data_IF_054557007334
#
_entry.id   IF_054557007334
#
_cell.length_a   1.000
_cell.length_b   1.000
_cell.length_c   1.000
_cell.angle_alpha   90.00
_cell.angle_beta   90.00
_cell.angle_gamma   90.00
#
_symmetry.space_group_name_H-M   'P 1'
#
loop_
_entity.id
_entity.type
_entity.pdbx_description
1 polymer ?
#
# COMPACT_ATOMS: atom_id res chain seq x y z
N UNK A 1 37.19 -9.20 -31.50
CA UNK A 1 37.55 -8.23 -30.49
C UNK A 1 37.05 -6.94 -30.49
N UNK A 2 37.08 -6.63 -31.77
CA UNK A 2 35.90 -5.20 -31.68
C UNK A 2 34.31 -5.43 -31.68
N UNK A 3 33.74 -6.65 -32.21
CA UNK A 3 32.45 -6.90 -32.16
C UNK A 3 32.06 -7.14 -30.51
N UNK A 4 32.66 -7.54 -29.85
CA UNK A 4 32.36 -7.94 -28.17
C UNK A 4 32.31 -6.52 -27.54
N UNK A 5 32.95 -5.65 -28.12
CA UNK A 5 33.06 -3.88 -27.72
C UNK A 5 31.81 -3.42 -28.38
N UNK A 6 31.49 -3.38 -29.17
CA UNK A 6 30.43 -3.12 -29.88
C UNK A 6 29.28 -3.47 -29.40
N UNK A 7 28.89 -5.01 -29.33
CA UNK A 7 28.10 -5.49 -28.33
C UNK A 7 27.61 -4.60 -26.96
N UNK A 8 28.73 -4.79 -26.09
CA UNK A 8 28.55 -3.86 -24.53
C UNK A 8 27.94 -2.76 -24.98
N UNK A 9 28.25 -1.95 -25.98
CA UNK A 9 28.22 -0.60 -26.18
C UNK A 9 26.27 -0.33 -26.47
N UNK A 10 25.66 -1.20 -27.64
CA UNK A 10 24.65 -1.49 -27.92
C UNK A 10 23.99 -1.78 -26.75
N UNK A 11 24.00 -2.86 -26.04
CA UNK A 11 23.90 -3.31 -24.96
C UNK A 11 23.58 -1.89 -23.69
N UNK A 12 25.13 -1.79 -23.08
CA UNK A 12 24.40 -0.40 -22.59
C UNK A 12 23.48 0.50 -22.94
N UNK A 13 23.46 1.07 -23.81
CA UNK A 13 23.01 2.13 -24.55
C UNK A 13 21.58 1.35 -24.36
N UNK A 14 21.01 0.31 -24.97
CA UNK A 14 19.61 0.06 -25.21
C UNK A 14 18.84 0.15 -23.65
N UNK A 15 19.62 -0.74 -22.55
CA UNK A 15 19.41 -0.53 -21.02
C UNK A 15 19.29 0.56 -20.95
N UNK A 16 19.96 1.59 -20.90
CA UNK A 16 20.00 3.09 -20.34
C UNK A 16 18.86 3.63 -20.67
N UNK A 17 18.27 3.43 -22.22
CA UNK A 17 17.29 3.84 -23.11
C UNK A 17 16.18 3.04 -22.19
N UNK A 18 15.96 2.03 -22.36
CA UNK A 18 14.94 1.44 -21.74
C UNK A 18 14.67 1.97 -19.97
N UNK A 19 15.69 1.87 -19.58
CA UNK A 19 15.15 2.63 -18.24
C UNK A 19 14.94 3.68 -17.67
N UNK A 20 15.25 4.72 -18.78
CA UNK A 20 15.04 6.14 -18.76
C UNK A 20 13.80 6.41 -19.22
N UNK A 21 13.20 5.31 -20.30
CA UNK A 21 11.51 5.38 -20.59
C UNK A 21 10.93 5.01 -19.60
N UNK A 22 11.30 3.68 -18.81
CA UNK A 22 10.61 3.07 -17.34
C UNK A 22 10.35 3.97 -16.50
N UNK A 23 11.24 4.56 -15.76
CA UNK A 23 11.27 5.85 -14.56
C UNK A 23 10.33 7.21 -14.71
N UNK A 24 11.10 8.04 -16.35
CA UNK A 24 10.65 9.24 -16.56
C UNK A 24 9.99 9.57 -17.56
N UNK A 25 9.50 8.68 -18.13
CA UNK A 25 8.35 8.84 -19.77
C UNK A 25 7.00 9.45 -18.40
N UNK A 26 6.84 10.90 -18.75
CA UNK A 26 5.72 11.49 -18.30
C UNK A 26 4.70 10.94 -17.88
N UNK A 27 3.54 10.51 -17.12
CA UNK A 27 2.16 10.21 -16.79
C UNK A 27 1.34 11.07 -16.31
N UNK A 28 0.02 10.88 -16.43
CA UNK A 28 -0.96 11.64 -15.55
C UNK A 28 -1.24 11.59 -14.33
N UNK A 29 -1.28 12.47 -13.63
CA UNK A 29 -1.94 12.24 -11.93
C UNK A 29 -2.99 11.54 -11.95
N UNK A 30 -3.55 10.82 -12.82
CA UNK A 30 -5.39 10.73 -12.53
C UNK A 30 -4.95 9.03 -11.39
N UNK A 31 -4.34 8.04 -11.45
CA UNK A 31 -3.67 7.01 -11.12
C UNK A 31 -3.54 7.22 -9.83
N UNK A 32 -2.78 8.22 -9.62
CA UNK A 32 -2.35 8.61 -8.22
C UNK A 32 -3.43 9.17 -7.58
N UNK A 33 -3.90 9.83 -8.08
CA UNK A 33 -5.26 10.98 -7.38
C UNK A 33 -6.60 9.13 -7.20
N UNK A 34 -6.58 8.61 -7.53
CA UNK A 34 -7.33 7.51 -7.28
C UNK A 34 -6.82 6.88 -5.86
N UNK A 35 -5.26 6.46 -6.00
CA UNK A 35 -4.34 5.64 -4.86
C UNK A 35 -4.67 6.70 -3.71
N UNK A 36 -4.87 7.75 -3.67
CA UNK A 36 -4.40 9.20 -2.72
C UNK A 36 -5.84 8.71 -2.13
N UNK A 37 -6.94 8.70 -2.66
CA UNK A 37 -8.17 8.72 -2.04
C UNK A 37 -8.84 7.28 -1.26
N UNK A 38 -8.41 6.30 -1.89
CA UNK A 38 -7.95 5.02 -1.38
C UNK A 38 -7.41 5.09 0.13
N UNK A 39 -6.05 5.22 -0.42
CA UNK A 39 -5.17 5.13 0.75
C UNK A 39 -5.76 6.33 2.03
N UNK A 40 -5.93 7.54 1.63
CA UNK A 40 -6.70 8.76 2.43
C UNK A 40 -7.71 7.84 2.96
N UNK A 41 -8.69 7.08 2.76
CA UNK A 41 -9.30 6.58 2.95
C UNK A 41 -9.24 5.19 4.82
N UNK A 42 -8.27 4.78 4.21
CA UNK A 42 -7.59 3.53 4.83
C UNK A 42 -6.93 3.52 5.57
N UNK A 43 -5.76 5.31 5.72
CA UNK A 43 -5.20 5.90 7.04
C UNK A 43 -6.13 6.34 7.62
N UNK A 44 -7.79 7.18 7.34
CA UNK A 44 -8.63 7.61 8.22
C UNK A 44 -9.29 6.30 8.83
N UNK A 45 -9.24 5.20 8.27
CA UNK A 45 -10.08 3.71 9.20
C UNK A 45 -8.97 4.10 10.50
N UNK A 46 -7.42 3.60 9.74
CA UNK A 46 -6.33 2.78 10.58
C UNK A 46 -6.52 4.04 11.98
N UNK A 47 -6.12 5.70 11.90
CA UNK A 47 -6.48 6.40 12.45
C UNK A 47 -7.44 6.18 13.69
N UNK A 48 -9.25 6.46 12.90
CA UNK A 48 -10.16 6.34 13.90
C UNK A 48 -10.38 4.87 14.69
N UNK A 49 -9.88 3.86 14.48
CA UNK A 49 -9.81 3.33 15.18
C UNK A 49 -9.38 3.08 16.66
N UNK A 50 -7.99 4.05 16.75
CA UNK A 50 -7.73 4.38 18.42
C UNK A 50 -8.22 5.48 18.90
N UNK A 51 -9.73 5.61 18.76
CA UNK A 51 -10.15 6.64 19.21
C UNK A 51 -10.87 5.86 20.47
N UNK A 52 -11.15 4.42 20.77
CA UNK A 52 -11.73 3.69 21.98
C UNK A 52 -10.42 3.73 23.10
N UNK A 53 -9.16 3.38 22.51
CA UNK A 53 -8.15 3.26 23.65
C UNK A 53 -6.86 3.83 23.58
N UNK A 54 -7.09 5.14 22.66
CA UNK A 54 -5.86 5.84 22.57
C UNK A 54 -5.01 6.52 23.61
N UNK A 55 -5.44 6.05 24.73
CA UNK A 55 -4.75 6.62 26.09
C UNK A 55 -4.23 5.01 26.12
N UNK A 56 -4.56 4.18 26.34
CA UNK A 56 -4.53 2.90 26.64
C UNK A 56 -3.31 2.21 25.71
N UNK A 57 -2.93 2.45 24.52
CA UNK A 57 -1.94 2.42 23.68
C UNK A 57 -0.80 3.32 23.60
N UNK A 58 -1.03 4.60 23.42
CA UNK A 58 0.18 5.36 23.08
C UNK A 58 -0.09 6.74 24.23
N UNK A 59 -0.54 6.40 25.46
CA UNK A 59 0.15 7.40 26.67
C UNK A 59 1.56 6.26 26.88
N UNK A 60 1.96 7.30 27.72
CA UNK A 60 3.97 7.52 28.45
C UNK A 60 3.53 5.68 28.91
N UNK A 61 2.58 5.78 29.93
CA UNK A 61 2.16 5.09 30.95
C UNK A 61 1.20 4.00 30.49
N UNK A 62 1.25 3.95 28.98
CA UNK A 62 0.05 2.58 28.90
C UNK A 62 0.61 1.14 28.81
N UNK A 63 -0.61 0.49 27.87
CA UNK A 63 -0.13 -1.09 28.22
C UNK A 63 0.73 -1.17 27.85
N UNK A 64 2.11 -0.57 26.77
CA UNK A 64 3.41 -0.42 27.04
C UNK A 64 3.91 1.30 26.93
N UNK A 65 4.56 1.00 28.20
CA UNK A 65 5.25 2.15 28.55
C UNK A 65 6.21 2.11 27.51
N UNK A 66 6.78 4.04 27.52
CA UNK A 66 7.36 4.66 26.44
C UNK A 66 8.86 4.04 26.65
N UNK A 67 9.26 3.67 28.03
CA UNK A 67 10.31 3.35 28.47
C UNK A 67 10.76 1.63 27.85
N UNK A 68 10.10 0.71 28.10
CA UNK A 68 9.91 -0.48 27.56
C UNK A 68 10.02 -0.38 25.96
N UNK A 69 9.29 0.80 25.26
CA UNK A 69 9.58 0.73 23.78
C UNK A 69 10.89 0.94 23.40
N UNK A 70 11.34 1.98 23.93
CA UNK A 70 12.75 2.18 24.14
C UNK A 70 13.73 1.04 24.19
N UNK A 71 13.68 0.27 25.20
CA UNK A 71 14.88 -1.13 25.39
C UNK A 71 14.56 -1.55 24.04
N UNK A 72 13.52 -2.37 24.20
CA UNK A 72 12.94 -3.69 23.06
C UNK A 72 12.73 -2.67 21.65
N UNK A 73 12.36 -1.95 21.14
CA UNK A 73 12.01 -2.15 19.87
C UNK A 73 13.42 -0.27 19.67
N UNK A 74 14.22 0.33 19.72
CA UNK A 74 15.11 1.10 19.88
C UNK A 74 16.50 0.85 20.45
N UNK A 75 16.98 0.02 19.88
CA UNK A 75 18.38 0.15 21.17
C UNK A 75 19.22 0.78 21.15
N UNK A 76 20.51 1.28 21.21
CA UNK A 76 21.12 2.49 21.60
C UNK A 76 22.15 2.34 19.85
N UNK A 77 22.35 3.70 19.46
CA UNK A 77 22.69 3.42 18.38
C UNK A 77 22.29 3.24 16.52
N UNK A 78 20.95 2.73 16.89
CA UNK A 78 20.63 2.52 16.08
C UNK A 78 19.89 4.13 15.62
N UNK A 79 20.62 4.59 13.82
CA UNK A 79 20.16 5.63 13.18
C UNK A 79 18.88 5.63 12.53
N UNK A 80 18.90 4.61 12.15
CA UNK A 80 17.31 4.11 11.74
C UNK A 80 16.37 3.28 12.30
N UNK A 81 16.12 4.18 13.82
CA UNK A 81 14.78 3.14 14.73
C UNK A 81 13.40 3.48 14.26
N UNK A 82 12.50 3.13 15.22
CA UNK A 82 11.02 3.74 14.95
C UNK A 82 10.83 5.01 15.48
N UNK A 83 11.12 6.16 14.77
CA UNK A 83 10.79 7.37 14.99
C UNK A 83 9.45 7.60 14.84
N UNK A 84 8.87 8.45 16.18
CA UNK A 84 7.32 8.74 15.80
C UNK A 84 7.36 10.19 16.63
N UNK A 85 6.43 11.19 16.13
CA UNK A 85 6.37 12.63 16.41
C UNK A 85 5.61 12.44 17.72
N UNK A 86 4.46 11.09 18.08
CA UNK A 86 3.98 11.24 19.26
C UNK A 86 4.44 10.76 20.55
N UNK A 87 5.78 10.52 20.36
CA UNK A 87 7.04 10.89 21.51
C UNK A 87 7.74 11.64 22.22
N UNK A 88 7.30 12.66 21.36
CA UNK A 88 7.79 14.87 21.79
C UNK A 88 7.05 14.70 22.59
N UNK A 89 5.40 14.37 22.54
CA UNK A 89 4.42 14.86 23.04
C UNK A 89 3.79 14.62 24.16
N UNK A 90 3.17 15.10 25.51
CA UNK A 90 3.19 14.88 26.41
C UNK A 90 1.89 14.66 26.73
N UNK A 91 0.99 12.99 27.31
CA UNK A 91 0.07 12.60 27.21
C UNK A 91 -1.49 13.35 26.65
N UNK A 92 -1.31 14.45 27.60
CA UNK A 92 -2.49 15.42 27.57
C UNK A 92 -2.73 16.16 25.97
N UNK A 93 -1.49 16.10 25.36
CA UNK A 93 -2.03 15.97 23.29
C UNK A 93 -1.91 15.15 22.90
N UNK A 94 -2.36 13.99 23.51
CA UNK A 94 -2.24 12.87 22.54
C UNK A 94 -3.69 13.24 21.75
N UNK A 95 -4.84 13.40 22.18
CA UNK A 95 -6.11 13.59 22.02
C UNK A 95 -6.30 14.79 20.78
N UNK A 96 -5.38 16.02 20.78
CA UNK A 96 -5.44 17.16 20.19
C UNK A 96 -4.51 16.64 18.81
N UNK A 97 -3.44 15.64 19.02
CA UNK A 97 -2.57 14.92 18.08
C UNK A 97 -3.51 14.24 16.79
N UNK A 98 -4.39 13.29 17.40
CA UNK A 98 -5.31 12.82 17.17
C UNK A 98 -6.25 13.22 16.12
N UNK A 99 -7.27 14.25 16.76
CA UNK A 99 -7.75 15.40 16.02
C UNK A 99 -7.07 15.48 14.71
N UNK A 100 -6.01 16.16 15.12
CA UNK A 100 -5.00 17.12 14.11
C UNK A 100 -4.64 15.82 13.10
N UNK A 101 -4.69 14.81 13.31
CA UNK A 101 -3.83 13.62 12.82
C UNK A 101 -5.11 13.22 11.65
N UNK A 102 -6.55 13.11 11.75
CA UNK A 102 -7.34 12.81 11.51
C UNK A 102 -7.72 14.51 10.17
N UNK A 103 -8.08 15.60 10.70
CA UNK A 103 -8.32 16.79 9.55
C UNK A 103 -7.24 16.88 8.62
N UNK A 104 -6.04 16.09 9.13
CA UNK A 104 -4.56 16.59 8.11
C UNK A 104 -4.62 15.37 6.43
N UNK A 105 -5.13 14.07 7.44
CA UNK A 105 -5.42 12.66 6.66
C UNK A 105 -6.55 12.96 6.16
N UNK A 106 -7.61 14.10 6.52
CA UNK A 106 -8.91 14.14 6.12
C UNK A 106 -8.15 14.88 4.86
N UNK A 107 -7.44 16.11 4.55
CA UNK A 107 -7.01 16.96 3.46
C UNK A 107 -6.61 16.17 2.50
N UNK A 108 -5.72 15.58 2.82
CA UNK A 108 -5.11 14.26 2.04
C UNK A 108 -6.01 13.82 1.68
N UNK A 109 -7.26 12.72 2.08
CA UNK A 109 -8.13 12.38 1.54
C UNK A 109 -9.01 12.91 0.09
N UNK A 110 -8.81 14.16 0.63
CA UNK A 110 -10.02 15.25 -0.28
C UNK A 110 -8.97 16.30 -1.28
N UNK A 111 -7.35 15.78 -0.86
CA UNK A 111 -6.57 16.40 -1.79
C UNK A 111 -6.14 17.98 -1.94
N UNK A 112 -6.20 18.88 -0.82
CA UNK A 112 -6.43 19.95 -0.18
C UNK A 112 -4.99 20.20 0.55
N UNK A 113 -4.23 21.02 0.11
CA UNK A 113 -2.83 21.19 0.43
C UNK A 113 -1.65 20.81 -0.33
N UNK A 114 -1.73 20.20 -1.79
CA UNK A 114 -0.69 19.22 -2.34
C UNK A 114 0.48 18.74 -1.65
N UNK A 115 1.72 18.25 -2.13
CA UNK A 115 2.87 17.47 -2.02
C UNK A 115 2.82 17.82 0.03
N UNK A 116 2.67 19.06 0.29
CA UNK A 116 2.95 18.99 1.75
C UNK A 116 1.78 18.64 2.81
N UNK A 117 0.48 18.36 2.28
CA UNK A 117 -0.41 17.72 3.07
C UNK A 117 -0.44 16.06 2.92
N UNK A 118 0.09 15.85 1.31
CA UNK A 118 0.60 13.73 1.58
C UNK A 118 1.76 13.33 2.31
N UNK A 119 3.08 14.87 2.85
CA UNK A 119 3.97 14.42 3.45
C UNK A 119 3.30 14.47 5.23
N UNK A 120 2.62 15.56 5.13
CA UNK A 120 1.84 15.80 6.71
C UNK A 120 0.97 14.55 7.12
N UNK A 121 0.07 14.09 6.03
CA UNK A 121 -0.89 12.88 6.73
C UNK A 121 0.17 11.74 6.55
N UNK A 122 1.13 11.42 5.67
CA UNK A 122 2.08 10.19 5.70
C UNK A 122 2.86 10.48 7.05
N UNK A 123 3.62 11.91 7.27
CA UNK A 123 4.15 11.74 8.75
C UNK A 123 2.85 11.16 10.60
N UNK A 124 1.67 12.24 9.99
CA UNK A 124 1.10 11.95 10.88
C UNK A 124 0.18 10.20 11.21
N UNK A 125 0.27 9.34 9.81
CA UNK A 125 -0.32 7.99 10.23
C UNK A 125 0.96 7.33 10.74
N UNK A 126 2.41 7.36 9.91
CA UNK A 126 3.26 6.48 10.14
C UNK A 126 3.25 7.11 11.77
N UNK A 127 3.22 8.08 12.42
CA UNK A 127 3.69 8.57 13.89
C UNK A 127 2.61 7.51 15.03
N UNK A 128 1.28 7.49 14.65
CA UNK A 128 0.57 6.25 15.13
C UNK A 128 1.29 4.83 14.60
N UNK A 129 1.56 4.24 13.66
CA UNK A 129 2.50 3.05 13.35
C UNK A 129 3.31 2.86 14.21
N UNK A 130 4.32 3.80 14.64
CA UNK A 130 6.07 3.73 15.00
C UNK A 130 5.86 3.84 16.35
N UNK A 131 4.50 4.57 16.90
CA UNK A 131 4.63 4.41 18.56
C UNK A 131 3.99 3.10 19.35
N UNK A 132 3.20 2.47 18.33
CA UNK A 132 2.45 1.05 19.07
C UNK A 132 3.11 0.22 18.37
N UNK A 133 3.71 -0.61 18.04
CA UNK A 133 4.44 -1.60 17.65
C UNK A 133 3.85 -2.98 17.69
N UNK A 134 3.04 -3.01 18.70
CA UNK A 134 2.09 -4.14 18.76
C UNK A 134 0.88 -4.13 18.00
N UNK A 135 0.50 -2.98 17.63
CA UNK A 135 -0.81 -3.16 16.90
C UNK A 135 -0.32 -2.77 15.16
N UNK A 136 0.82 -2.81 15.19
CA UNK A 136 1.34 -2.81 13.74
C UNK A 136 1.18 -4.75 12.57
N UNK A 137 0.62 -4.13 11.87
CA UNK A 137 0.25 -6.17 10.92
C UNK A 137 0.82 -5.49 9.74
N UNK A 138 -0.05 -6.13 8.88
CA UNK A 138 0.89 -6.18 7.62
C UNK A 138 0.22 -5.03 6.47
N UNK A 139 -1.05 -4.67 7.07
CA UNK A 139 -2.38 -3.53 6.26
C UNK A 139 -1.16 -2.06 6.38
N UNK A 140 -0.83 -1.84 7.82
CA UNK A 140 0.17 -0.89 7.92
C UNK A 140 0.94 -0.59 7.28
N UNK A 141 1.95 -1.82 6.84
CA UNK A 141 3.39 -1.59 6.22
C UNK A 141 2.92 -1.57 4.63
N UNK A 142 1.61 -2.26 4.11
CA UNK A 142 1.70 -1.54 2.85
C UNK A 142 0.98 -0.33 2.66
N UNK A 143 0.16 -0.32 3.90
CA UNK A 143 -0.22 1.85 3.43
C UNK A 143 1.21 2.47 3.63
N UNK A 144 1.80 2.40 4.77
CA UNK A 144 2.80 3.39 4.79
C UNK A 144 3.67 3.82 3.12
N UNK A 145 3.75 2.00 3.02
CA UNK A 145 4.06 2.38 1.59
C UNK A 145 3.94 3.01 0.64
N UNK A 146 2.84 2.68 0.33
CA UNK A 146 1.85 3.46 -0.30
C UNK A 146 2.04 4.84 -0.15
N UNK A 147 1.69 5.42 0.76
CA UNK A 147 1.74 6.55 1.11
C UNK A 147 2.69 7.85 1.16
N UNK A 148 4.03 6.99 1.68
CA UNK A 148 5.14 7.52 1.28
C UNK A 148 5.80 7.93 -0.60
N UNK A 149 5.43 6.73 -1.27
CA UNK A 149 5.22 6.60 -2.47
C UNK A 149 4.61 8.10 -3.17
N UNK A 150 3.29 7.89 -2.56
CA UNK A 150 2.77 9.26 -3.02
C UNK A 150 2.74 10.72 -2.60
N UNK A 151 3.85 10.63 -2.05
CA UNK A 151 4.55 12.06 -1.50
C UNK A 151 5.24 12.60 -2.69
N UNK A 152 6.36 11.70 -3.28
CA UNK A 152 6.81 11.51 -4.39
C UNK A 152 6.12 12.16 -5.64
N UNK A 153 5.00 11.51 -5.98
CA UNK A 153 3.89 11.78 -7.22
C UNK A 153 3.55 13.49 -6.79
N UNK A 154 2.45 13.99 -7.80
CA UNK A 154 1.96 15.11 -8.04
C UNK A 154 0.09 14.72 -7.54
N UNK A 155 0.39 13.69 -6.22
CA UNK A 155 -1.05 12.92 -6.24
C UNK A 155 -2.39 13.41 -5.81
N UNK A 156 -2.23 15.46 -5.85
CA UNK A 156 -3.13 15.88 -5.03
C UNK A 156 -3.84 16.99 -6.53
N UNK A 157 -2.73 16.68 -7.68
CA UNK A 157 -3.60 17.55 -8.86
C UNK A 157 -4.71 16.74 -9.81
N UNK A 158 -4.99 15.53 -9.56
CA UNK A 158 -6.04 14.81 -9.81
C UNK A 158 -7.21 14.52 -8.82
N UNK A 159 -8.33 14.82 -9.15
CA UNK A 159 -9.50 14.12 -8.39
C UNK A 159 -9.33 15.30 -6.99
N UNK A 160 -8.92 16.47 -6.96
CA UNK A 160 -8.70 17.12 -5.55
C UNK A 160 -9.86 18.12 -5.70
N UNK A 161 -10.54 18.44 -4.52
CA UNK A 161 -11.97 19.55 -4.37
C UNK A 161 -11.63 20.84 -5.02
N UNK A 162 -10.20 21.06 -4.93
CA UNK A 162 -9.17 22.53 -5.65
C UNK A 162 -9.27 22.48 -6.70
N UNK A 163 -8.98 21.11 -7.10
CA UNK A 163 -8.95 21.29 -9.10
C UNK A 163 -10.52 21.36 -9.78
N UNK A 164 -11.67 20.81 -8.68
CA UNK A 164 -13.02 20.93 -9.08
C UNK A 164 -13.26 22.25 -9.07
N UNK A 165 -12.76 23.34 -7.98
CA UNK A 165 -13.41 25.09 -8.31
C UNK A 165 -12.27 25.63 -9.08
N UNK A 166 -10.97 25.15 -9.97
CA UNK A 166 -9.99 25.92 -10.85
C UNK A 166 -11.18 25.47 -12.18
N UNK A 167 -12.03 24.56 -12.10
CA UNK A 167 -12.63 24.14 -13.35
C UNK A 167 -13.65 25.06 -13.82
N UNK A 168 -14.40 26.03 -12.86
CA UNK A 168 -14.88 27.09 -12.98
C UNK A 168 -14.57 28.64 -14.14
N UNK A 169 -13.10 28.78 -13.85
CA UNK A 169 -12.88 29.92 -14.01
C UNK A 169 -11.83 29.83 -15.02
N UNK A 170 -11.56 28.74 -15.92
CA UNK A 170 -10.69 28.38 -17.01
C UNK A 170 -11.54 28.70 -18.16
N UNK A 171 -11.86 29.22 -19.26
CA UNK A 171 -12.34 29.55 -20.32
C UNK A 171 -12.27 28.32 -20.95
N UNK A 172 -13.10 28.06 -22.11
CA UNK A 172 -13.87 26.77 -22.55
C UNK A 172 -13.01 26.65 -23.96
N UNK A 173 -11.25 26.66 -24.23
CA UNK A 173 -10.42 26.40 -25.07
C UNK A 173 -9.07 25.85 -24.19
N UNK A 174 -9.44 24.49 -24.86
CA UNK A 174 -8.41 23.23 -24.52
C UNK A 174 -8.92 22.26 -23.36
N UNK A 175 -9.39 21.37 -24.14
CA UNK A 175 -9.64 20.00 -23.40
C UNK A 175 -9.57 20.00 -21.75
N UNK A 176 -10.44 19.41 -21.28
CA UNK A 176 -11.01 18.95 -19.58
C UNK A 176 -10.28 18.43 -18.91
N UNK A 177 -8.58 17.95 -18.99
CA UNK A 177 -7.59 17.32 -18.91
C UNK A 177 -6.13 17.71 -18.48
N UNK A 178 -5.91 18.81 -18.74
CA UNK A 178 -4.72 19.09 -18.93
C UNK A 178 -3.94 19.44 -17.70
N UNK A 179 -4.17 18.82 -16.93
CA UNK A 179 -2.78 18.91 -15.98
C UNK A 179 -1.35 18.05 -16.54
N UNK A 180 -0.39 18.83 -16.82
CA UNK A 180 0.80 17.91 -17.52
C UNK A 180 1.30 16.82 -16.54
N UNK A 181 1.72 15.95 -17.58
CA UNK A 181 2.01 14.90 -17.17
C UNK A 181 3.25 15.37 -16.49
N UNK A 182 3.98 13.72 -15.37
CA UNK A 182 5.06 14.67 -15.05
C UNK A 182 5.87 12.90 -14.69
N UNK A 183 6.72 13.44 -14.94
CA UNK A 183 8.18 12.13 -14.40
C UNK A 183 8.18 11.00 -13.14
N UNK A 184 7.52 12.64 -12.08
CA UNK A 184 7.96 12.71 -10.75
C UNK A 184 6.37 11.37 -10.30
N UNK A 185 5.06 11.50 -10.97
CA UNK A 185 4.25 10.69 -11.14
C UNK A 185 4.51 9.41 -11.57
N UNK A 186 5.18 9.21 -12.80
CA UNK A 186 5.88 8.02 -13.34
C UNK A 186 6.98 7.38 -11.97
N UNK A 187 7.64 7.88 -11.72
CA UNK A 187 8.53 7.71 -10.68
C UNK A 187 7.74 7.03 -9.23
N UNK A 188 6.94 7.63 -9.20
CA UNK A 188 5.91 7.79 -7.78
C UNK A 188 5.19 6.27 -8.30
N UNK A 189 4.49 6.25 -9.52
CA UNK A 189 3.57 5.17 -9.56
C UNK A 189 4.27 3.38 -9.66
N UNK A 190 5.68 3.88 -10.70
CA UNK A 190 6.83 2.58 -10.77
C UNK A 190 6.98 1.99 -9.34
N UNK A 191 7.46 3.24 -8.51
CA UNK A 191 8.10 2.55 -7.33
C UNK A 191 6.98 1.80 -6.22
N UNK A 192 5.79 2.17 -6.20
CA UNK A 192 4.44 1.44 -6.07
C UNK A 192 4.71 0.05 -6.78
N UNK A 193 4.61 -0.42 -7.96
CA UNK A 193 4.61 -1.25 -8.76
C UNK A 193 5.22 -2.17 -8.52
N UNK A 194 6.79 -1.89 -8.40
CA UNK A 194 7.93 -2.34 -8.15
C UNK A 194 7.76 -2.69 -6.99
N UNK A 195 7.74 -2.45 -6.20
CA UNK A 195 7.54 -2.92 -4.11
C UNK A 195 6.61 -3.53 -3.74
N UNK A 196 5.34 -3.17 -4.55
CA UNK A 196 4.16 -4.64 -4.43
C UNK A 196 4.14 -5.66 -5.19
N UNK A 197 5.19 -5.51 -6.39
CA UNK A 197 5.76 -7.32 -6.73
C UNK A 197 6.81 -7.73 -6.03
N UNK A 198 7.40 -6.93 -5.47
CA UNK A 198 8.39 -7.76 -4.47
C UNK A 198 7.51 -8.02 -3.37
N UNK A 199 6.61 -7.47 -3.00
CA UNK A 199 5.55 -7.93 -1.69
C UNK A 199 5.23 -9.36 -2.24
N UNK A 200 4.42 -9.32 -2.96
CA UNK A 200 3.53 -10.66 -3.54
C UNK A 200 4.68 -11.73 -3.73
N UNK A 201 6.12 -11.30 -3.68
CA UNK A 201 6.89 -12.57 -4.34
C UNK A 201 7.56 -12.94 -3.04
N UNK A 202 7.83 -12.31 -1.85
CA UNK A 202 8.27 -12.17 -0.81
C UNK A 202 6.87 -13.07 -0.27
N UNK A 203 5.83 -12.75 -0.02
CA UNK A 203 4.86 -13.23 0.59
C UNK A 203 4.63 -14.58 0.02
N UNK A 204 5.01 -15.14 -1.23
CA UNK A 204 4.16 -16.19 -1.57
C UNK A 204 5.61 -17.14 -1.56
N UNK A 205 7.14 -16.35 -1.29
CA UNK A 205 8.39 -16.95 -0.63
C UNK A 205 7.97 -17.79 0.62
N UNK A 206 7.86 -16.71 1.32
CA UNK A 206 7.19 -16.78 2.69
C UNK A 206 6.29 -18.01 3.25
N UNK A 207 5.58 -17.94 2.24
CA UNK A 207 4.53 -19.66 2.19
C UNK A 207 5.24 -20.68 1.49
N UNK A 208 6.25 -20.75 1.13
CA UNK A 208 6.97 -22.10 0.83
C UNK A 208 8.18 -22.20 1.51
N UNK A 209 8.72 -20.84 2.37
CA UNK A 209 10.13 -21.52 2.80
C UNK A 209 10.06 -21.94 4.10
N UNK A 210 9.37 -22.67 4.65
CA UNK A 210 9.26 -23.10 5.89
C UNK A 210 8.25 -24.79 5.51
N UNK A 211 9.64 -25.62 6.60
CA UNK A 211 9.05 -26.85 6.43
C UNK A 211 7.73 -27.39 7.19
N UNK A 212 6.52 -28.00 6.60
CA UNK A 212 5.56 -28.36 6.39
C UNK A 212 4.35 -26.84 6.58
N UNK A 213 4.72 -25.88 5.53
CA UNK A 213 3.86 -24.97 5.68
C UNK A 213 2.27 -24.96 5.39
N UNK A 214 1.64 -24.47 6.08
CA UNK A 214 -0.04 -25.20 5.89
C UNK A 214 -0.48 -24.60 4.51
N UNK A 215 0.63 -23.01 4.15
CA UNK A 215 0.40 -23.01 2.55
C UNK A 215 0.27 -24.09 1.44
N UNK A 216 1.61 -24.37 1.65
CA UNK A 216 2.21 -25.53 0.77
C UNK A 216 1.52 -26.76 1.15
N UNK A 217 1.11 -27.20 2.06
CA UNK A 217 0.08 -28.26 2.47
C UNK A 217 -1.43 -28.17 1.97
N UNK A 218 -1.60 -26.69 1.88
CA UNK A 218 -3.63 -27.14 1.53
C UNK A 218 -4.07 -26.07 2.12
N UNK A 219 -3.26 -25.95 4.14
CA UNK A 219 -4.33 -25.78 4.90
C UNK A 219 -3.86 -24.45 5.18
N UNK A 220 -3.59 -23.62 4.72
CA UNK A 220 -3.50 -22.07 4.55
C UNK A 220 -4.70 -21.50 4.89
N UNK A 221 -5.57 -21.49 4.40
CA UNK A 221 -6.92 -20.81 4.27
C UNK A 221 -7.46 -21.20 5.17
N UNK A 222 -7.76 -22.29 5.84
CA UNK A 222 -8.76 -23.44 6.85
C UNK A 222 -8.06 -22.74 8.02
N UNK A 223 -6.45 -22.38 7.94
CA UNK A 223 -6.03 -22.07 9.46
C UNK A 223 -6.59 -20.23 9.36
N UNK A 224 -7.00 -20.02 8.55
CA UNK A 224 -7.45 -18.27 8.36
C UNK A 224 -8.62 -18.63 9.09
N UNK A 225 -9.32 -19.19 8.16
CA UNK A 225 -10.84 -19.29 8.22
C UNK A 225 -10.79 -20.16 9.65
N UNK A 226 -10.10 -20.53 10.53
CA UNK A 226 -10.52 -21.16 11.61
C UNK A 226 -9.93 -20.58 12.74
N UNK A 227 -9.93 -18.75 12.70
CA UNK A 227 -9.50 -18.15 13.50
C UNK A 227 -10.65 -17.51 14.17
N UNK A 228 -11.64 -18.08 15.31
CA UNK A 228 -12.74 -17.36 16.21
C UNK A 228 -12.89 -16.59 16.14
N UNK A 229 -14.35 -15.91 15.68
CA UNK A 229 -14.72 -14.45 15.18
C UNK A 229 -13.68 -13.51 14.69
N UNK A 230 -13.19 -13.79 13.80
CA UNK A 230 -12.51 -13.19 12.18
C UNK A 230 -13.00 -13.18 11.41
N UNK A 231 -13.09 -14.53 10.72
CA UNK A 231 -13.89 -14.32 9.22
C UNK A 231 -15.41 -13.82 9.14
N UNK A 232 -15.31 -13.52 8.09
CA UNK A 232 -16.91 -12.37 7.61
C UNK A 232 -18.04 -13.58 7.33
N UNK A 233 -18.22 -14.73 7.40
CA UNK A 233 -18.76 -15.73 6.57
C UNK A 233 -18.29 -17.23 7.40
N UNK A 234 -19.04 -17.93 8.25
CA UNK A 234 -18.83 -19.05 8.52
C UNK A 234 -19.24 -20.40 7.17
N UNK A 235 -17.42 -20.55 7.88
CA UNK A 235 -16.57 -21.43 6.50
C UNK A 235 -16.82 -23.00 7.23
N UNK A 236 -17.13 -23.15 8.51
CA UNK A 236 -17.44 -23.94 8.97
C UNK A 236 -17.71 -25.57 8.14
N UNK A 237 -18.79 -24.78 6.95
CA UNK A 237 -18.87 -26.35 6.44
C UNK A 237 -18.23 -26.62 4.86
N UNK A 238 -17.11 -26.13 5.11
CA UNK A 238 -16.04 -26.75 4.35
C UNK A 238 -14.78 -27.85 4.99
N UNK A 239 -15.71 -28.05 6.23
CA UNK A 239 -14.70 -29.41 6.96
C UNK A 239 -14.97 -30.43 5.76
N UNK A 240 -15.52 -30.85 5.49
CA UNK A 240 -16.12 -32.07 4.33
C UNK A 240 -15.61 -31.66 3.19
N UNK A 241 -14.87 -30.70 2.79
CA UNK A 241 -14.49 -30.30 1.51
C UNK A 241 -12.67 -30.05 1.71
N UNK A 242 -11.84 -30.94 2.33
CA UNK A 242 -10.91 -30.21 2.26
C UNK A 242 -9.71 -30.19 0.78
N UNK A 243 -10.22 -30.65 -0.03
CA UNK A 243 -9.44 -30.81 -1.37
C UNK A 243 -10.33 -29.18 -1.93
N UNK A 244 -11.35 -28.10 -1.76
CA UNK A 244 -11.58 -27.21 -2.01
C UNK A 244 -10.76 -25.78 -1.41
N UNK A 245 -10.39 -26.39 -0.06
CA UNK A 245 -9.83 -25.21 0.76
C UNK A 245 -8.18 -25.27 0.25
N UNK A 246 -7.97 -26.73 -0.53
CA UNK A 246 -6.30 -26.93 -0.32
C UNK A 246 -6.01 -26.14 -1.70
N UNK A 247 -6.87 -26.77 -2.95
CA UNK A 247 -6.86 -25.83 -4.03
C UNK A 247 -7.35 -24.32 -4.12
N UNK A 248 -7.85 -23.80 -2.93
CA UNK A 248 -7.97 -22.12 -2.71
C UNK A 248 -6.12 -21.82 -1.98
N UNK A 249 -5.78 -22.47 -1.08
CA UNK A 249 -4.63 -22.22 -0.28
C UNK A 249 -3.28 -22.04 -1.81
N UNK A 250 -3.62 -23.22 -2.31
CA UNK A 250 -2.53 -23.49 -3.72
C UNK A 250 -2.89 -21.82 -4.62
N UNK A 251 -4.16 -22.01 -5.21
CA UNK A 251 -4.27 -20.69 -5.73
C UNK A 251 -4.15 -19.46 -5.43
N UNK A 252 -3.81 -19.19 -4.14
CA UNK A 252 -3.58 -17.81 -3.48
C UNK A 252 -2.09 -17.97 -3.47
N UNK A 253 -1.10 -18.64 -3.65
CA UNK A 253 0.33 -19.00 -3.41
C UNK A 253 0.57 -18.91 -4.53
N UNK A 254 0.10 -19.62 -5.46
CA UNK A 254 0.34 -19.37 -7.09
C UNK A 254 0.25 -18.09 -7.36
N UNK A 255 -0.82 -17.27 -7.27
CA UNK A 255 -0.92 -16.16 -7.94
C UNK A 255 0.60 -15.05 -6.97
N UNK A 256 0.70 -15.23 -5.91
CA UNK A 256 1.78 -14.60 -5.47
C UNK A 256 2.64 -14.64 -6.14
N UNK A 257 3.08 -16.19 -6.55
CA UNK A 257 4.40 -16.18 -7.16
C UNK A 257 4.26 -15.82 -8.74
N UNK A 258 3.28 -15.99 -9.03
CA UNK A 258 2.85 -15.56 -10.80
C UNK A 258 2.80 -14.28 -11.26
N UNK A 259 2.17 -13.26 -10.12
CA UNK A 259 2.39 -11.80 -9.80
C UNK A 259 3.04 -10.85 -10.72
N UNK A 260 4.21 -11.07 -9.92
CA UNK A 260 5.57 -10.50 -9.94
C UNK A 260 6.26 -10.60 -11.54
N UNK A 261 6.14 -11.48 -12.46
CA UNK A 261 6.41 -12.11 -13.81
C UNK A 261 5.21 -11.61 -14.20
N UNK A 262 3.61 -11.93 -13.99
CA UNK A 262 3.17 -11.95 -15.58
C UNK A 262 2.36 -10.44 -15.71
N UNK A 263 2.48 -9.21 -14.31
CA UNK A 263 1.91 -8.15 -14.52
C UNK A 263 2.19 -7.71 -15.46
N UNK A 264 3.81 -7.31 -15.40
CA UNK A 264 4.93 -6.48 -16.84
C UNK A 264 3.87 -7.06 -18.05
N UNK A 265 3.27 -8.21 -18.31
CA UNK A 265 2.97 -8.26 -19.77
C UNK A 265 1.74 -7.93 -20.15
N UNK A 266 1.68 -7.01 -21.13
CA UNK A 266 0.08 -6.53 -21.39
C UNK A 266 -1.09 -7.30 -21.50
N UNK A 267 -0.73 -8.37 -22.03
CA UNK A 267 -2.05 -9.43 -22.46
C UNK A 267 -2.34 -10.28 -21.00
N UNK A 268 -1.17 -10.37 -20.37
CA UNK A 268 -1.96 -11.08 -18.87
C UNK A 268 -2.34 -10.30 -18.23
N UNK A 269 -1.66 -9.03 -17.91
CA UNK A 269 -2.04 -8.31 -16.95
C UNK A 269 -3.48 -7.85 -16.61
N UNK A 270 -4.33 -8.11 -17.09
CA UNK A 270 -6.03 -7.60 -17.29
C UNK A 270 -6.21 -9.22 -16.57
N UNK A 271 -5.80 -10.62 -16.54
CA UNK A 271 -5.81 -11.53 -16.50
C UNK A 271 -5.69 -11.77 -14.48
N UNK A 272 -4.19 -11.67 -14.34
CA UNK A 272 -3.45 -11.25 -13.38
C UNK A 272 -4.47 -10.15 -12.36
N UNK A 273 -4.76 -9.06 -12.84
CA UNK A 273 -5.46 -8.24 -11.55
C UNK A 273 -6.91 -8.73 -11.86
N UNK A 274 -7.60 -9.51 -12.39
CA UNK A 274 -8.77 -9.70 -12.11
C UNK A 274 -8.50 -11.08 -10.95
N UNK A 275 -7.76 -11.98 -11.28
CA UNK A 275 -7.00 -13.33 -10.42
C UNK A 275 -6.90 -12.50 -9.02
N UNK A 276 -6.22 -11.36 -9.18
CA UNK A 276 -5.48 -11.00 -7.73
C UNK A 276 -7.11 -10.59 -6.91
N UNK A 277 -7.72 -9.94 -8.07
CA UNK A 277 -8.78 -8.80 -7.09
C UNK A 277 -9.57 -10.25 -6.29
N UNK A 278 -9.89 -11.29 -7.11
CA UNK A 278 -11.07 -12.49 -6.77
C UNK A 278 -9.67 -12.65 -5.64
N UNK A 279 -8.26 -13.42 -5.72
CA UNK A 279 -7.93 -13.77 -4.20
C UNK A 279 -7.68 -12.81 -3.21
N UNK A 280 -7.71 -11.66 -3.01
CA UNK A 280 -7.47 -10.67 -1.97
C UNK A 280 -9.40 -10.40 -1.21
N UNK A 281 -10.09 -10.57 -2.24
CA UNK A 281 -11.97 -10.42 -2.04
C UNK A 281 -11.85 -11.83 -1.07
N UNK A 282 -11.49 -13.39 -2.15
CA UNK A 282 -11.62 -14.11 -0.99
C UNK A 282 -11.09 -14.32 0.13
N UNK A 283 -9.98 -13.62 -0.01
CA UNK A 283 -8.92 -14.14 1.62
C UNK A 283 -9.47 -13.25 2.53
N UNK A 284 -10.26 -11.83 2.18
CA UNK A 284 -11.14 -11.15 2.90
C UNK A 284 -12.02 -11.74 3.43
N UNK A 285 -13.07 -12.48 3.13
CA UNK A 285 -14.11 -13.24 3.27
C UNK A 285 -13.65 -14.61 3.90
N UNK A 286 -12.27 -15.15 4.16
CA UNK A 286 -12.13 -16.66 4.62
C UNK A 286 -11.15 -15.69 5.92
N UNK A 287 -10.59 -14.77 6.13
CA UNK A 287 -9.58 -14.30 7.37
C UNK A 287 -10.20 -13.30 8.01
N UNK A 288 -10.91 -12.20 7.91
CA UNK A 288 -11.68 -11.06 8.42
C UNK A 288 -10.95 -10.17 8.41
N UNK A 289 -9.69 -10.22 7.78
CA UNK A 289 -8.48 -9.54 7.49
C UNK A 289 -8.56 -8.33 6.07
N UNK A 290 -10.11 -7.27 6.51
CA UNK A 290 -10.51 -6.47 5.72
C UNK A 290 -9.61 -5.31 5.08
N UNK A 291 -9.19 -4.60 6.01
CA UNK A 291 -8.14 -4.20 5.80
C UNK A 291 -6.68 -3.98 4.95
N UNK A 292 -5.95 -5.00 5.54
CA UNK A 292 -4.97 -5.87 4.64
C UNK A 292 -5.35 -6.22 3.46
N UNK A 293 -6.66 -6.97 2.91
CA UNK A 293 -7.11 -6.70 1.93
C UNK A 293 -7.44 -5.70 1.03
N UNK A 294 -7.77 -4.69 1.31
CA UNK A 294 -8.54 -3.76 0.69
C UNK A 294 -7.12 -2.64 -0.09
N UNK A 295 -5.87 -2.84 1.25
CA UNK A 295 -4.77 -2.32 0.81
C UNK A 295 -4.22 -2.84 0.19
N UNK A 296 -4.21 -3.68 -0.31
CA UNK A 296 -3.62 -5.11 -1.44
C UNK A 296 -4.33 -4.76 -2.41
N UNK A 297 -5.91 -4.61 -2.53
CA UNK A 297 -6.71 -4.15 -3.89
C UNK A 297 -6.20 -2.57 -3.93
N UNK A 298 -5.95 -1.99 -3.21
CA UNK A 298 -5.64 -0.34 -3.51
C UNK A 298 -4.31 -0.46 -4.26
N UNK A 299 -3.53 -1.30 -3.97
CA UNK A 299 -2.15 -1.89 -4.23
C UNK A 299 -2.03 -1.79 -5.92
N UNK A 300 -3.15 -2.88 -6.12
CA UNK A 300 -3.50 -3.50 -7.86
C UNK A 300 -3.81 -2.41 -8.38
N UNK A 301 -4.53 -1.54 -7.91
CA UNK A 301 -4.85 -0.44 -8.74
C UNK A 301 -3.83 0.48 -9.50
N UNK A 302 -2.46 0.49 -9.15
CA UNK A 302 -1.60 1.12 -9.51
C UNK A 302 -1.01 0.72 -11.16
N UNK A 303 -1.78 -0.54 -11.54
CA UNK A 303 -1.69 -1.43 -12.56
C UNK A 303 -2.35 -1.00 -13.50
N UNK A 304 -3.65 -0.66 -13.05
CA UNK A 304 -4.51 -0.25 -14.37
C UNK A 304 -4.29 1.05 -14.75
N UNK A 305 -4.13 1.27 -16.14
CA UNK A 305 -3.72 1.94 -17.20
C UNK A 305 -4.87 2.95 -17.63
N UNK A 306 -5.25 4.06 -17.25
CA UNK A 306 -6.29 5.02 -17.47
C UNK A 306 -6.33 4.85 -18.88
N UNK A 307 -7.33 4.30 -19.54
CA UNK A 307 -7.68 4.34 -21.01
C UNK A 307 -6.75 5.54 -22.09
N UNK A 308 -5.94 5.92 -22.46
CA UNK A 308 -5.51 6.67 -23.65
C UNK A 308 -6.73 6.88 -24.18
N UNK A 309 -7.33 7.69 -24.28
CA UNK A 309 -8.40 7.70 -25.64
C UNK A 309 -7.75 8.10 -26.49
N UNK A 310 -7.72 7.63 -27.35
CA UNK A 310 -7.06 7.79 -29.00
C UNK A 310 -8.31 8.58 -29.13
#
# INVERSE_FOLDING_TARGET
MPSATHYFDDLNTSIGATWNRFWFTPTSATTLGVLRIATGLLALYAVATYATDLQRWFAADGMLPMSLIGDLYRPEGQILGQWSVLDYLPDSMLWPAYWTSLAVTGFYTLGIGGRAIAIAATIATLSFFTRAPLLIGEFEHVLAMLMIYLCVGRACDAFSILSLFQKKDAAPTHSAFSIPPSAFNTISLRLIQVHLAIIHLMMGYAQLAVPESAWWSGEGVWLAAARPGMPLVDLSGLVDHPRIVAAWSHAITLYLLAFPVLVWKRLARPLILTWGATVWISFAIASGWVPFCLVMLTGLAAFIEPRSSK
#
